data_IF_649765311872
#
_entry.id   IF_649765311872
#
_cell.length_a   1.000
_cell.length_b   1.000
_cell.length_c   1.000
_cell.angle_alpha   90.00
_cell.angle_beta   90.00
_cell.angle_gamma   90.00
#
_symmetry.space_group_name_H-M   'P 1'
#
loop_
_entity.id
_entity.type
_entity.pdbx_description
1 polymer ?
#
# COMPACT_ATOMS: atom_id res chain seq x y z
N UNK A 1 13.54 -32.91 7.31
CA UNK A 1 13.14 -31.80 8.08
C UNK A 1 12.09 -31.37 7.37
N UNK A 2 10.59 -31.07 8.14
CA UNK A 2 9.25 -30.67 7.23
C UNK A 2 10.17 -29.18 7.41
N UNK A 3 9.69 -28.58 6.36
CA UNK A 3 9.98 -27.14 5.65
C UNK A 3 8.60 -26.54 6.44
N UNK A 4 8.83 -25.13 6.66
CA UNK A 4 7.83 -24.30 6.90
C UNK A 4 6.69 -24.04 5.51
N UNK A 5 5.13 -24.45 6.19
CA UNK A 5 4.48 -24.17 5.02
C UNK A 5 3.94 -22.64 4.59
N UNK A 6 3.05 -22.35 4.00
CA UNK A 6 2.37 -20.97 3.69
C UNK A 6 1.69 -20.55 5.10
N UNK A 7 1.07 -21.32 5.98
CA UNK A 7 0.06 -21.60 6.96
C UNK A 7 1.06 -20.89 8.40
N UNK A 8 2.25 -21.72 8.49
CA UNK A 8 3.13 -21.27 9.49
C UNK A 8 3.58 -19.61 9.36
N UNK A 9 3.91 -18.93 8.17
CA UNK A 9 4.73 -18.04 7.85
C UNK A 9 3.16 -17.37 8.01
N UNK A 10 2.19 -16.79 7.43
CA UNK A 10 0.74 -16.10 7.76
C UNK A 10 0.45 -16.31 8.99
N UNK A 11 0.60 -17.45 9.93
CA UNK A 11 0.47 -17.17 11.28
C UNK A 11 1.25 -16.40 12.41
N UNK A 12 2.87 -16.57 11.62
CA UNK A 12 3.80 -15.40 12.05
C UNK A 12 3.66 -13.84 11.77
N UNK A 13 3.53 -13.63 10.84
CA UNK A 13 2.84 -12.62 9.83
C UNK A 13 1.31 -11.91 9.72
N UNK A 14 0.67 -12.51 10.06
CA UNK A 14 -0.63 -11.95 9.80
C UNK A 14 -1.39 -12.38 8.67
N UNK A 15 -0.80 -12.64 7.55
CA UNK A 15 -1.09 -12.70 6.63
C UNK A 15 -1.91 -11.64 5.69
N UNK A 16 -3.13 -11.88 5.42
CA UNK A 16 -4.50 -11.22 4.99
C UNK A 16 -5.18 -10.78 6.43
N UNK A 17 -4.51 -10.33 7.49
CA UNK A 17 -5.00 -10.05 8.40
C UNK A 17 -4.08 -9.50 8.94
N UNK A 18 -3.21 -8.99 8.56
CA UNK A 18 -2.29 -7.77 8.92
C UNK A 18 -2.64 -6.43 9.37
N UNK A 19 -3.21 -6.08 9.65
CA UNK A 19 -4.69 -4.78 9.36
C UNK A 19 -4.54 -3.59 10.60
N UNK A 20 -3.06 -3.82 11.51
CA UNK A 20 -3.06 -3.47 12.81
C UNK A 20 -1.44 -2.55 12.47
N UNK A 21 -1.18 -2.21 11.39
CA UNK A 21 0.33 -2.00 11.42
C UNK A 21 -0.93 -0.38 11.05
N UNK A 22 0.24 0.63 10.93
CA UNK A 22 -0.01 2.22 10.52
C UNK A 22 1.31 2.76 10.10
N UNK A 23 0.70 3.71 9.09
CA UNK A 23 1.68 4.74 8.53
C UNK A 23 2.03 3.76 7.13
N UNK A 24 1.71 2.85 6.83
CA UNK A 24 1.75 1.84 5.68
C UNK A 24 0.75 2.00 4.72
N UNK A 25 1.11 2.26 3.41
CA UNK A 25 0.00 1.86 2.26
C UNK A 25 0.37 1.24 1.42
N UNK A 26 -0.76 0.15 1.08
CA UNK A 26 -0.17 -0.96 0.30
C UNK A 26 -1.26 -0.67 -1.27
N UNK A 27 -0.60 -0.78 -2.08
CA UNK A 27 -0.56 -0.32 -3.29
C UNK A 27 -0.35 -1.81 -4.71
N UNK A 28 -1.35 -2.49 -5.05
CA UNK A 28 -0.83 -3.06 -6.46
C UNK A 28 -1.58 -2.91 -7.86
N UNK A 29 -1.76 -3.41 -8.32
CA UNK A 29 -1.58 -3.00 -9.93
C UNK A 29 -2.92 -4.11 -10.39
N UNK A 30 -4.10 -3.92 -10.67
CA UNK A 30 -5.26 -4.57 -11.26
C UNK A 30 -4.93 -5.78 -11.98
N UNK A 31 -3.49 -5.94 -12.74
CA UNK A 31 -3.17 -6.99 -13.34
C UNK A 31 -1.97 -7.44 -12.86
N UNK A 32 -1.62 -7.24 -11.81
CA UNK A 32 -0.61 -7.87 -11.39
C UNK A 32 -0.64 -8.99 -10.39
N UNK A 33 0.02 -10.39 -10.84
CA UNK A 33 0.01 -11.43 -10.50
C UNK A 33 0.12 -11.56 -9.04
N UNK A 34 0.91 -11.02 -8.41
CA UNK A 34 1.10 -11.02 -7.08
C UNK A 34 0.06 -10.20 -6.43
N UNK A 35 -1.18 -9.47 -6.33
CA UNK A 35 -2.19 -8.97 -6.27
C UNK A 35 -2.84 -10.11 -5.18
N UNK A 36 -2.93 -11.38 -5.83
CA UNK A 36 -3.54 -12.26 -4.74
C UNK A 36 -3.07 -12.70 -3.37
N UNK A 37 -1.76 -12.28 -2.76
CA UNK A 37 -1.14 -12.18 -1.87
C UNK A 37 -1.27 -11.00 -0.98
N UNK A 38 -2.06 -9.90 -1.47
CA UNK A 38 -1.96 -8.79 -1.12
C UNK A 38 -3.30 -8.67 -0.50
N UNK A 39 -3.44 -7.35 0.12
CA UNK A 39 -4.73 -6.85 0.83
C UNK A 39 -5.83 -6.99 -0.16
N UNK A 40 -5.96 -6.54 -1.31
CA UNK A 40 -6.42 -6.59 -2.51
C UNK A 40 -6.87 -7.76 -3.10
N UNK A 41 -6.56 -8.91 -2.65
CA UNK A 41 -6.66 -10.12 -3.36
C UNK A 41 -8.36 -10.33 -3.18
N UNK A 42 -9.30 -10.93 -4.26
CA UNK A 42 -9.97 -11.06 -4.20
C UNK A 42 -10.70 -12.60 -3.68
N UNK A 43 -9.60 -13.52 -3.65
CA UNK A 43 -9.20 -14.51 -2.25
C UNK A 43 -9.74 -14.93 -0.83
N UNK A 44 -8.91 -13.27 -0.61
CA UNK A 44 -8.85 -12.95 0.93
C UNK A 44 -10.41 -12.79 1.68
N UNK A 45 -10.45 -13.77 2.79
CA UNK A 45 -11.77 -13.81 3.61
C UNK A 45 -12.53 -12.55 3.95
N UNK A 46 -13.61 -12.43 3.42
CA UNK A 46 -14.45 -11.20 3.32
C UNK A 46 -14.01 -10.40 1.93
N UNK A 47 -13.43 -10.40 1.08
CA UNK A 47 -13.37 -9.95 -0.01
C UNK A 47 -11.74 -8.79 0.48
N UNK A 48 -11.64 -8.20 -0.92
CA UNK A 48 -10.41 -7.51 -1.09
C UNK A 48 -11.04 -6.13 -0.29
N UNK A 49 -9.67 -5.47 0.14
CA UNK A 49 -9.46 -4.19 1.01
C UNK A 49 -9.72 -3.32 -0.20
N UNK A 50 -11.07 -2.18 0.21
CA UNK A 50 -11.30 -1.61 -1.16
C UNK A 50 -10.87 -0.50 -1.02
N UNK A 51 -10.59 0.26 0.12
CA UNK A 51 -9.75 1.53 0.49
C UNK A 51 -8.90 1.60 1.76
N UNK A 52 -9.23 0.66 2.28
CA UNK A 52 -8.53 0.70 3.77
C UNK A 52 -8.72 2.14 4.59
N UNK A 53 -8.26 2.71 5.87
CA UNK A 53 -8.60 3.51 6.16
C UNK A 53 -6.99 4.47 6.21
N UNK A 54 -7.82 5.36 6.97
CA UNK A 54 -6.39 6.70 6.94
C UNK A 54 -5.05 6.19 7.68
N UNK A 55 -4.76 5.09 8.15
CA UNK A 55 -3.63 4.51 8.83
C UNK A 55 -3.04 3.54 8.34
N UNK A 56 -3.76 2.79 7.13
CA UNK A 56 -3.77 1.92 6.29
C UNK A 56 -4.51 1.84 5.47
N UNK A 57 -3.71 2.95 4.35
CA UNK A 57 -4.69 2.64 2.82
C UNK A 57 -4.08 1.83 2.09
N UNK A 58 -5.19 1.43 1.19
CA UNK A 58 -4.90 0.41 0.04
C UNK A 58 -5.79 1.28 -1.39
N UNK A 59 -4.84 0.85 -2.23
CA UNK A 59 -4.93 1.51 -3.18
C UNK A 59 -4.68 0.33 -4.53
N UNK A 60 -5.96 0.27 -5.50
CA UNK A 60 -5.44 -0.89 -6.64
C UNK A 60 -5.58 0.22 -8.19
N UNK A 61 -4.60 0.28 -8.24
CA UNK A 61 -4.36 1.26 -9.67
C UNK A 61 -5.09 0.22 -11.06
N UNK A 62 -5.90 0.52 -11.27
CA UNK A 62 -6.73 0.36 -12.36
C UNK A 62 -6.28 0.08 -13.62
N UNK A 63 -6.12 -1.18 -14.76
CA UNK A 63 -5.29 -1.01 -15.50
C UNK A 63 -3.73 -1.45 -15.32
N UNK A 64 -3.28 -1.37 -14.12
CA UNK A 64 -1.89 -1.69 -14.24
C UNK A 64 -1.45 -2.75 -13.41
N UNK A 65 -0.31 -2.79 -14.13
CA UNK A 65 0.83 -4.39 -13.98
C UNK A 65 1.38 -4.36 -12.70
N UNK A 66 2.16 -5.51 -12.64
CA UNK A 66 3.75 -5.20 -11.83
C UNK A 66 4.37 -4.09 -11.49
N UNK A 67 4.04 -3.79 -10.13
CA UNK A 67 5.15 -2.36 -10.06
C UNK A 67 5.18 -1.05 -10.88
N UNK A 68 4.00 -0.90 -11.86
CA UNK A 68 3.70 -0.50 -12.61
C UNK A 68 3.87 1.82 -12.25
N UNK A 69 3.78 1.92 -10.92
CA UNK A 69 3.79 2.44 -10.02
C UNK A 69 5.21 3.21 -9.78
N UNK A 70 6.22 1.98 -10.18
CA UNK A 70 7.29 2.77 -9.96
C UNK A 70 8.11 3.72 -10.64
N UNK A 71 7.92 3.11 -11.75
CA UNK A 71 8.19 4.51 -13.14
C UNK A 71 7.09 5.43 -13.27
N UNK A 72 8.13 6.17 -13.37
CA UNK A 72 7.68 7.93 -13.45
C UNK A 72 7.19 8.26 -15.35
N UNK A 73 7.65 7.47 -16.20
CA UNK A 73 7.39 7.07 -17.49
C UNK A 73 5.90 6.35 -17.47
N UNK A 74 5.42 5.80 -16.84
CA UNK A 74 4.08 5.17 -17.06
C UNK A 74 2.94 6.38 -16.26
N UNK A 75 3.37 7.08 -15.96
CA UNK A 75 2.11 8.16 -15.27
C UNK A 75 1.53 9.19 -16.48
N UNK A 76 2.47 8.87 -17.95
CA UNK A 76 1.91 9.30 -19.43
C UNK A 76 1.09 8.21 -20.06
N UNK A 77 1.32 6.80 -19.43
CA UNK A 77 0.61 5.65 -20.33
C UNK A 77 -0.68 5.58 -19.43
N UNK A 78 -0.98 5.64 -18.18
CA UNK A 78 -1.95 5.53 -17.33
C UNK A 78 -1.84 6.41 -16.40
N UNK A 79 -2.61 6.92 -16.79
CA UNK A 79 -3.71 7.91 -15.63
C UNK A 79 -3.95 7.62 -14.35
N UNK A 80 -4.26 6.18 -14.03
CA UNK A 80 -4.46 5.53 -12.82
C UNK A 80 -2.78 5.16 -12.17
N UNK A 81 -1.80 4.84 -12.76
CA UNK A 81 -0.69 5.41 -12.04
C UNK A 81 -0.22 6.73 -11.46
N UNK A 82 -0.24 7.55 -12.68
CA UNK A 82 0.13 8.95 -12.14
C UNK A 82 -0.71 9.74 -10.93
N UNK A 83 -2.46 9.26 -10.47
CA UNK A 83 -2.95 9.49 -9.55
C UNK A 83 -2.62 8.94 -8.59
N UNK A 84 -2.10 7.22 -8.52
CA UNK A 84 -1.54 6.61 -7.12
C UNK A 84 -0.50 7.63 -7.05
N UNK A 85 0.72 7.67 -7.69
CA UNK A 85 1.46 8.08 -7.27
C UNK A 85 1.52 9.84 -6.63
N UNK A 86 0.48 10.66 -7.16
CA UNK A 86 0.69 11.63 -6.34
C UNK A 86 -0.62 11.52 -5.37
N UNK A 87 -1.33 10.30 -5.04
CA UNK A 87 -1.94 10.18 -3.31
C UNK A 87 -0.83 9.76 -2.55
N UNK A 88 0.12 8.82 -3.21
CA UNK A 88 1.10 8.19 -2.44
C UNK A 88 1.99 9.28 -1.71
N UNK A 89 2.06 10.37 -2.31
CA UNK A 89 3.10 11.42 -1.85
C UNK A 89 2.37 11.98 -1.21
N UNK A 90 1.36 12.71 -1.22
CA UNK A 90 0.43 13.16 -0.58
C UNK A 90 0.13 12.86 0.68
N UNK A 91 0.34 11.75 0.83
CA UNK A 91 -0.22 10.58 2.11
C UNK A 91 1.21 10.47 3.09
N UNK A 92 2.26 10.53 2.15
CA UNK A 92 3.38 10.05 3.07
C UNK A 92 3.92 11.92 3.06
N UNK A 93 3.73 12.75 2.49
CA UNK A 93 3.69 14.22 3.05
C UNK A 93 3.20 14.21 4.73
N UNK A 94 1.50 13.89 4.41
CA UNK A 94 1.03 13.79 5.88
C UNK A 94 1.80 13.27 6.97
N UNK A 95 2.02 11.81 6.92
CA UNK A 95 2.62 11.06 8.00
C UNK A 95 3.71 11.35 7.99
N UNK A 96 4.80 12.36 7.55
CA UNK A 96 6.04 13.33 7.88
C UNK A 96 5.50 14.12 8.69
N UNK A 97 4.84 14.68 7.83
CA UNK A 97 3.74 16.04 8.69
C UNK A 97 3.71 15.76 10.55
N UNK A 98 2.79 14.64 10.75
CA UNK A 98 2.48 14.56 11.74
C UNK A 98 3.42 13.84 12.59
N UNK A 99 4.43 13.15 12.13
CA UNK A 99 6.08 12.87 12.95
C UNK A 99 6.37 14.07 13.62
N UNK A 100 6.49 15.02 12.70
CA UNK A 100 7.29 16.82 13.42
C UNK A 100 6.50 17.19 14.49
N UNK A 101 4.98 17.38 14.24
CA UNK A 101 3.69 17.72 15.03
C UNK A 101 3.82 16.87 16.40
N UNK A 102 4.13 15.49 16.45
CA UNK A 102 4.15 14.29 17.44
C UNK A 102 5.82 14.87 18.22
N UNK A 103 7.00 15.29 17.14
CA UNK A 103 8.41 15.59 18.15
C UNK A 103 8.24 17.13 18.08
N UNK A 104 7.38 17.72 18.00
CA UNK A 104 7.37 19.40 18.60
C UNK A 104 8.53 19.63 17.97
N UNK A 105 8.79 19.44 16.46
CA UNK A 105 9.90 20.11 16.03
C UNK A 105 9.48 20.70 14.99
N UNK A 106 9.68 22.23 14.02
CA UNK A 106 9.61 22.42 13.49
C UNK A 106 9.39 21.74 11.71
N UNK A 107 9.04 22.31 11.11
CA UNK A 107 8.60 21.28 9.55
C UNK A 107 10.06 22.06 8.80
N UNK A 108 10.34 21.43 8.28
CA UNK A 108 11.69 22.23 7.72
C UNK A 108 11.41 23.03 6.47
N UNK A 109 10.29 22.20 5.58
CA UNK A 109 9.04 23.66 4.47
C UNK A 109 7.97 24.26 4.71
N UNK A 110 7.86 24.48 6.22
CA UNK A 110 7.59 25.52 7.00
C UNK A 110 7.38 26.41 6.77
N UNK A 111 8.40 27.15 6.07
CA UNK A 111 9.13 28.91 6.40
C UNK A 111 8.37 29.85 5.63
#
# INVERSE_FOLDING_TARGET
>A
MAGRRARDVNRHTGGWHATNTTRAMHTNGQYDPWRDATMSSIFRPGGPVQAGDEKLPVRLVKGGTHCSDLYGLNWDANEGVKELAMDAAGQMQQWVGEWYDQKKVARPWAG
#
